data_IF_475925779026
#
_entry.id   IF_475925779026
#
_cell.length_a   1.000
_cell.length_b   1.000
_cell.length_c   1.000
_cell.angle_alpha   90.00
_cell.angle_beta   90.00
_cell.angle_gamma   90.00
#
_symmetry.space_group_name_H-M   'P 1'
#
loop_
_entity.id
_entity.type
_entity.pdbx_description
1 polymer ?
#
# COMPACT_ATOMS: atom_id res chain seq x y z
N UNK A 1 18.01 -5.18 13.06
CA UNK A 1 16.76 -5.54 13.75
C UNK A 1 16.33 -7.23 13.86
N UNK A 2 15.64 -7.85 14.92
CA UNK A 2 15.38 -8.95 15.29
C UNK A 2 14.19 -9.50 15.15
N UNK A 3 12.96 -8.00 14.29
CA UNK A 3 11.46 -8.51 14.34
C UNK A 3 11.14 -6.83 13.87
N UNK A 4 9.89 -7.80 12.59
CA UNK A 4 8.75 -6.11 12.53
C UNK A 4 7.60 -6.49 13.10
N UNK A 5 7.12 -5.13 13.45
CA UNK A 5 5.84 -5.14 14.11
C UNK A 5 4.48 -6.18 13.51
N UNK A 6 3.66 -6.88 13.80
CA UNK A 6 2.47 -7.21 13.04
C UNK A 6 1.58 -5.96 12.11
N UNK A 7 1.66 -4.98 13.25
CA UNK A 7 0.72 -3.47 12.67
C UNK A 7 2.05 -3.34 11.86
N UNK A 8 2.75 -3.53 10.61
CA UNK A 8 3.50 -3.12 10.03
C UNK A 8 3.32 -1.55 9.29
N UNK A 9 1.95 -1.61 8.62
CA UNK A 9 1.73 -0.38 7.77
C UNK A 9 1.76 0.93 8.51
N UNK A 10 1.08 0.52 9.98
CA UNK A 10 0.65 1.71 10.94
C UNK A 10 1.89 2.47 11.17
N UNK A 11 3.23 1.35 11.53
CA UNK A 11 4.06 1.60 11.85
C UNK A 11 5.03 2.29 10.82
N UNK A 12 4.78 2.14 9.40
CA UNK A 12 5.17 3.25 8.45
C UNK A 12 4.89 4.20 8.26
N UNK A 13 3.95 4.47 8.41
CA UNK A 13 2.83 6.00 8.52
C UNK A 13 3.37 6.85 9.55
N UNK A 14 4.09 6.03 10.57
CA UNK A 14 5.05 6.88 11.69
C UNK A 14 6.06 7.26 11.10
N UNK A 15 6.83 6.14 10.26
CA UNK A 15 8.37 6.84 9.37
C UNK A 15 7.93 7.86 8.26
N UNK A 16 6.90 7.87 7.61
CA UNK A 16 6.56 8.55 6.63
C UNK A 16 6.50 10.08 7.23
N UNK A 17 5.37 10.22 8.06
CA UNK A 17 5.53 11.54 9.22
C UNK A 17 6.94 11.77 9.46
N UNK A 18 7.73 11.02 10.59
CA UNK A 18 8.77 11.88 10.84
C UNK A 18 10.04 12.03 9.45
N UNK A 19 10.04 11.38 8.54
CA UNK A 19 10.43 11.93 6.98
C UNK A 19 10.08 13.14 6.71
N UNK A 20 8.65 13.65 7.00
CA UNK A 20 7.73 14.60 6.57
C UNK A 20 8.57 16.34 7.45
N UNK A 21 8.41 15.49 8.90
CA UNK A 21 8.82 16.39 9.71
C UNK A 21 10.19 16.77 10.08
N UNK A 22 11.34 15.98 9.52
CA UNK A 22 12.78 16.45 9.27
C UNK A 22 12.82 16.87 8.31
N UNK A 23 12.43 16.84 7.21
CA UNK A 23 12.54 17.28 5.87
C UNK A 23 11.64 18.72 5.66
N UNK A 24 10.77 19.19 7.01
CA UNK A 24 10.07 20.50 6.91
C UNK A 24 9.46 20.94 6.20
N UNK A 25 8.87 20.14 5.51
CA UNK A 25 7.53 19.72 4.66
C UNK A 25 6.17 20.42 4.88
N UNK A 26 5.01 20.96 4.57
CA UNK A 26 4.44 21.72 4.97
C UNK A 26 3.02 21.17 5.16
N UNK A 27 2.99 20.21 3.40
CA UNK A 27 2.06 19.88 3.03
C UNK A 27 2.24 19.17 2.17
N UNK A 28 2.34 17.42 1.97
CA UNK A 28 2.63 17.07 0.68
C UNK A 28 1.63 16.39 0.39
N UNK A 29 2.00 15.43 -1.00
CA UNK A 29 0.69 14.56 -1.46
C UNK A 29 1.76 13.53 -1.15
N UNK A 30 0.81 12.57 -1.01
CA UNK A 30 1.44 10.88 -0.35
C UNK A 30 0.50 9.68 -0.96
N UNK A 31 1.65 9.32 -2.21
CA UNK A 31 1.63 7.99 -2.61
C UNK A 31 1.92 6.52 -2.22
N UNK A 32 1.13 5.48 -2.42
CA UNK A 32 1.56 4.98 -1.83
C UNK A 32 1.17 3.21 -2.33
N UNK A 33 1.82 2.08 -3.16
CA UNK A 33 1.34 1.12 -3.80
C UNK A 33 1.27 -0.23 -2.69
N UNK A 34 0.66 -0.65 -3.22
CA UNK A 34 0.41 -2.38 -2.41
C UNK A 34 0.72 -2.51 -1.34
N UNK A 35 1.55 -2.67 0.42
CA UNK A 35 1.16 -2.64 1.50
C UNK A 35 1.67 -1.14 1.36
N UNK A 36 2.34 -0.10 0.76
CA UNK A 36 2.50 1.42 1.14
C UNK A 36 1.25 2.45 1.21
N UNK A 37 -0.11 1.78 0.03
CA UNK A 37 -1.36 2.33 0.49
C UNK A 37 -2.13 2.31 1.82
N UNK A 38 -1.38 1.61 2.48
CA UNK A 38 -1.86 1.25 3.74
C UNK A 38 -1.23 2.49 4.58
N UNK A 39 -0.13 2.24 4.38
CA UNK A 39 0.90 3.45 4.92
C UNK A 39 0.75 4.74 4.78
N UNK A 40 0.23 5.35 3.29
CA UNK A 40 -0.19 6.13 3.11
C UNK A 40 -1.35 6.74 3.56
N UNK A 41 -2.55 5.89 3.14
CA UNK A 41 -3.78 6.39 4.14
C UNK A 41 -3.68 6.56 5.83
N UNK A 42 -2.61 5.66 6.19
CA UNK A 42 -2.55 5.64 7.90
C UNK A 42 -1.74 6.85 8.11
N UNK A 43 -0.60 7.41 6.87
CA UNK A 43 -0.46 8.60 7.22
C UNK A 43 -1.67 10.22 7.57
N UNK A 44 -2.32 9.72 6.56
CA UNK A 44 -3.24 10.96 6.73
C UNK A 44 -4.86 10.83 7.46
N UNK A 45 -4.32 9.72 8.04
CA UNK A 45 -5.58 9.24 9.00
C UNK A 45 -4.69 9.87 10.80
N UNK A 46 -3.87 10.08 10.93
CA UNK A 46 -2.88 9.92 12.20
C UNK A 46 -2.45 11.71 12.02
N UNK A 47 -1.99 12.23 10.76
CA UNK A 47 -1.55 13.89 10.43
C UNK A 47 -2.41 14.16 9.32
N UNK A 48 -3.25 14.85 8.81
CA UNK A 48 -4.05 15.24 8.41
C UNK A 48 -3.76 16.52 7.86
N UNK A 49 -2.91 17.30 8.39
CA UNK A 49 -2.40 18.43 8.42
C UNK A 49 -1.12 18.98 7.98
N UNK A 50 -0.57 17.28 7.54
CA UNK A 50 0.78 17.18 6.54
C UNK A 50 0.58 16.95 5.49
N UNK A 51 -1.13 16.02 5.08
CA UNK A 51 -1.09 15.58 4.29
C UNK A 51 -1.97 16.10 3.03
N UNK A 52 -1.83 16.79 2.09
CA UNK A 52 -2.91 17.16 0.84
C UNK A 52 -3.70 16.13 0.15
N UNK A 53 -3.31 15.58 -0.44
CA UNK A 53 -3.80 14.35 -1.36
C UNK A 53 -3.28 12.88 -0.88
N UNK A 54 -3.89 11.71 -0.91
CA UNK A 54 -3.75 10.50 -0.83
C UNK A 54 -3.76 9.72 -2.19
N UNK A 55 -2.76 9.02 -2.48
CA UNK A 55 -3.06 7.84 -3.93
C UNK A 55 -2.44 6.52 -3.26
N UNK A 56 -3.85 5.60 -3.53
CA UNK A 56 -3.39 4.88 -2.69
C UNK A 56 -3.48 3.42 -4.08
N UNK A 57 -2.57 3.03 -4.74
CA UNK A 57 -2.44 1.86 -5.84
C UNK A 57 -2.27 0.95 -5.39
N UNK A 58 -3.23 -0.46 -5.70
CA UNK A 58 -3.04 -1.52 -5.83
C UNK A 58 -3.23 -2.38 -4.62
N UNK A 59 -4.26 -2.21 -3.82
CA UNK A 59 -4.52 -2.78 -2.23
C UNK A 59 -5.57 -3.43 -2.12
N UNK A 60 -5.87 -4.48 -1.03
CA UNK A 60 -6.83 -4.87 -0.69
C UNK A 60 -7.85 -4.56 -0.17
N UNK A 61 -7.63 -2.91 -0.01
CA UNK A 61 -8.82 -2.96 0.97
C UNK A 61 -9.14 -2.50 2.26
N UNK A 62 -9.84 -2.42 3.24
CA UNK A 62 -10.13 -2.42 4.20
C UNK A 62 -9.76 -3.82 4.95
N UNK A 63 -9.67 -5.26 4.29
CA UNK A 63 -9.07 -6.31 4.90
C UNK A 63 -8.79 -7.22 4.00
N UNK A 64 -7.28 -7.90 4.59
CA UNK A 64 -6.91 -8.96 3.81
C UNK A 64 -7.86 -9.53 3.54
N UNK A 65 -7.29 -10.41 2.01
CA UNK A 65 -8.00 -11.70 1.53
C UNK A 65 -7.63 -12.39 2.13
N UNK A 66 -8.59 -13.84 2.14
CA UNK A 66 -8.57 -15.22 2.80
C UNK A 66 -7.59 -15.98 2.73
N UNK A 67 -7.06 -15.83 1.15
CA UNK A 67 -5.86 -16.20 0.47
C UNK A 67 -4.32 -15.34 0.55
N UNK A 68 -4.46 -14.19 1.20
CA UNK A 68 -3.58 -13.28 1.24
C UNK A 68 -1.65 -14.06 1.97
N UNK A 69 -2.17 -14.96 3.02
CA UNK A 69 -1.20 -15.31 3.55
C UNK A 69 -0.53 -16.53 2.63
N UNK A 70 -1.04 -16.94 1.62
CA UNK A 70 -0.93 -18.56 1.16
C UNK A 70 -0.19 -17.81 -0.40
N UNK A 71 -0.82 -16.87 -0.83
CA UNK A 71 -0.22 -16.01 -2.16
C UNK A 71 0.74 -15.31 -1.33
N UNK A 72 1.37 -14.76 -0.85
CA UNK A 72 2.34 -13.57 -0.50
C UNK A 72 3.60 -14.62 -0.25
N UNK A 73 3.18 -15.80 0.45
CA UNK A 73 4.33 -17.10 0.74
C UNK A 73 4.91 -17.86 -0.83
N UNK A 74 3.79 -17.71 -1.50
CA UNK A 74 4.26 -18.55 -2.74
C UNK A 74 4.97 -17.12 -3.51
N UNK A 75 4.25 -15.89 -3.08
CA UNK A 75 4.97 -14.98 -4.14
C UNK A 75 6.37 -14.62 -3.64
N UNK A 76 6.37 -14.79 -2.83
CA UNK A 76 8.12 -14.64 -1.40
C UNK A 76 8.62 -15.60 -1.85
N UNK A 77 8.85 -16.92 -2.26
CA UNK A 77 9.24 -18.34 -2.25
C UNK A 77 9.51 -17.84 -3.75
N UNK A 78 8.82 -17.29 -5.35
CA UNK A 78 9.30 -17.37 -6.30
C UNK A 78 10.30 -16.39 -6.91
N UNK A 79 10.08 -15.18 -5.77
CA UNK A 79 10.48 -14.02 -6.13
C UNK A 79 12.24 -14.06 -5.71
N UNK A 80 12.80 -15.14 -4.14
CA UNK A 80 13.42 -15.25 -4.38
C UNK A 80 14.63 -16.53 -4.99
N UNK A 81 13.62 -17.01 -5.76
CA UNK A 81 14.22 -17.94 -7.07
C UNK A 81 14.60 -17.32 -7.76
N UNK A 82 13.56 -16.70 -8.68
CA UNK A 82 13.46 -15.32 -9.42
C UNK A 82 14.98 -14.41 -9.22
N UNK A 83 15.56 -14.69 -11.18
CA UNK A 83 16.74 -13.30 -10.87
C UNK A 83 16.55 -12.01 -11.14
N UNK A 84 15.82 -11.40 -11.57
CA UNK A 84 14.56 -9.98 -11.63
C UNK A 84 14.18 -9.55 -9.78
N UNK A 85 13.83 -10.49 -9.67
CA UNK A 85 12.78 -10.65 -7.73
C UNK A 85 13.88 -10.21 -7.30
N UNK A 86 15.21 -11.47 -6.94
CA UNK A 86 16.46 -10.92 -6.31
C UNK A 86 17.16 -9.83 -6.42
N UNK A 87 17.47 -8.81 -8.00
CA UNK A 87 17.74 -7.70 -8.38
C UNK A 87 16.88 -6.78 -7.64
N UNK A 88 15.60 -6.94 -7.48
CA UNK A 88 14.48 -6.26 -6.99
C UNK A 88 14.77 -5.69 -5.50
N UNK A 89 14.88 -6.86 -4.69
CA UNK A 89 14.99 -7.21 -3.34
C UNK A 89 16.47 -6.49 -2.74
N UNK A 90 17.34 -6.65 -3.81
CA UNK A 90 18.75 -6.04 -3.36
C UNK A 90 18.77 -5.23 -3.48
N UNK A 91 18.32 -4.30 -4.70
CA UNK A 91 18.27 -2.94 -5.06
C UNK A 91 17.78 -2.42 -4.00
N UNK A 92 16.75 -2.51 -3.22
CA UNK A 92 15.22 -1.82 -2.36
C UNK A 92 15.90 -2.07 -1.10
N UNK A 93 17.30 -3.11 -0.79
CA UNK A 93 16.93 -3.71 0.50
C UNK A 93 18.73 -3.32 1.24
N UNK A 94 18.93 -4.08 0.10
CA UNK A 94 20.59 -3.67 0.46
C UNK A 94 21.18 -5.44 0.74
N UNK A 95 22.29 -5.17 0.90
CA UNK A 95 22.78 -6.54 1.18
C UNK A 95 22.41 -7.61 1.95
N UNK A 96 21.63 -7.13 2.80
CA UNK A 96 20.98 -7.82 4.41
C UNK A 96 18.87 -8.19 3.86
N UNK A 97 18.99 -7.88 2.23
CA UNK A 97 17.95 -8.39 1.93
C UNK A 97 16.69 -9.14 2.12
N UNK A 98 17.90 -10.57 2.21
CA UNK A 98 17.10 -12.05 2.48
C UNK A 98 16.40 -11.65 3.86
N UNK A 99 16.80 -11.28 5.03
CA UNK A 99 16.52 -11.42 6.46
C UNK A 99 15.25 -10.68 6.47
N UNK A 100 15.16 -8.96 5.38
CA UNK A 100 14.66 -7.84 5.75
C UNK A 100 13.29 -8.66 5.03
N UNK A 101 13.29 -9.22 3.85
CA UNK A 101 12.01 -9.83 3.19
C UNK A 101 11.58 -10.52 4.17
N UNK A 102 12.67 -11.55 5.02
CA UNK A 102 11.38 -13.22 6.03
C UNK A 102 11.27 -12.13 7.28
N UNK A 103 11.53 -11.41 7.46
CA UNK A 103 10.71 -10.51 8.72
C UNK A 103 9.77 -9.76 8.34
N UNK A 104 9.73 -8.80 6.93
CA UNK A 104 8.75 -8.35 6.19
C UNK A 104 7.77 -9.90 6.13
N UNK A 105 7.89 -10.30 5.97
CA UNK A 105 6.78 -11.71 5.42
C UNK A 105 6.00 -12.06 7.14
N UNK A 106 7.05 -12.54 7.49
CA UNK A 106 6.89 -12.92 9.47
C UNK A 106 5.47 -11.90 9.51
N UNK A 107 5.90 -10.71 9.51
CA UNK A 107 5.14 -9.65 10.09
C UNK A 107 3.91 -9.50 9.56
N UNK A 108 4.20 -9.61 8.14
CA UNK A 108 2.32 -9.67 7.30
C UNK A 108 1.47 -10.74 7.72
N UNK A 109 2.27 -12.20 7.76
CA UNK A 109 1.62 -13.63 8.32
C UNK A 109 1.34 -13.30 9.77
N UNK A 110 1.90 -12.59 10.70
CA UNK A 110 1.07 -12.45 12.48
C UNK A 110 0.30 -11.67 11.72
N UNK A 111 0.35 -10.30 10.89
CA UNK A 111 -0.89 -9.25 10.72
C UNK A 111 -2.34 -10.00 10.33
N UNK A 112 -2.05 -10.85 9.48
CA UNK A 112 -3.42 -11.49 8.78
C UNK A 112 -3.46 -12.52 9.52
N UNK A 113 -2.77 -13.42 10.23
CA UNK A 113 -3.38 -14.38 11.58
C UNK A 113 -4.13 -13.76 12.52
N UNK A 114 -4.10 -12.75 13.13
CA UNK A 114 -3.95 -11.63 14.35
C UNK A 114 -5.18 -10.71 13.83
N UNK A 115 -5.87 -10.48 12.70
CA UNK A 115 -6.46 -10.39 12.08
C UNK A 115 -6.13 -8.67 12.47
N UNK A 116 -5.36 -7.98 12.71
CA UNK A 116 -4.84 -6.92 13.19
C UNK A 116 -5.29 -5.70 12.02
N UNK A 117 -5.92 -4.72 12.75
CA UNK A 117 -6.37 -3.39 12.11
C UNK A 117 -5.17 -2.95 11.07
N UNK A 118 -5.71 -2.84 10.06
CA UNK A 118 -5.57 -2.27 9.06
C UNK A 118 -4.70 -0.66 8.78
N UNK A 119 -5.89 0.09 9.48
CA UNK A 119 -5.84 1.35 9.88
C UNK A 119 -6.16 1.62 11.27
N UNK A 120 -5.33 2.67 11.84
CA UNK A 120 -5.32 3.41 13.23
C UNK A 120 -6.29 3.58 13.54
N UNK A 121 -7.64 4.52 12.57
CA UNK A 121 -8.96 4.88 12.56
C UNK A 121 -9.85 4.49 12.13
N UNK A 122 -11.16 4.71 12.16
CA UNK A 122 -11.94 4.68 11.23
C UNK A 122 -11.96 5.31 9.99
N UNK A 123 -12.04 4.26 8.64
CA UNK A 123 -11.87 5.52 7.43
C UNK A 123 -12.86 6.58 7.18
N UNK A 124 -13.72 6.53 7.63
CA UNK A 124 -14.62 7.67 7.73
C UNK A 124 -14.22 9.30 8.25
N UNK A 125 -12.94 8.93 9.04
CA UNK A 125 -12.48 10.13 9.88
C UNK A 125 -11.55 10.93 8.84
N UNK A 126 -11.49 10.15 7.79
CA UNK A 126 -10.19 10.69 6.55
C UNK A 126 -10.77 12.01 5.92
N UNK A 127 -9.75 13.24 6.13
CA UNK A 127 -10.40 14.23 5.90
C UNK A 127 -9.80 15.02 4.56
N UNK A 128 -9.22 14.15 4.00
CA UNK A 128 -8.13 14.79 2.91
C UNK A 128 -8.70 14.21 1.46
N UNK A 129 -8.59 14.50 0.50
CA UNK A 129 -9.15 14.30 -1.12
C UNK A 129 -8.35 12.53 -1.24
N UNK A 130 -8.55 11.62 -1.30
CA UNK A 130 -7.91 10.06 -2.01
C UNK A 130 -8.70 10.38 -3.19
N UNK A 131 -7.43 9.20 -4.18
CA UNK A 131 -7.91 8.17 -5.09
C UNK A 131 -7.16 6.74 -4.84
N UNK A 132 -8.18 5.99 -4.96
CA UNK A 132 -8.13 4.42 -5.37
C UNK A 132 -7.97 3.99 -6.45
N UNK A 133 -6.47 3.78 -6.84
CA UNK A 133 -6.33 3.31 -8.33
C UNK A 133 -5.69 1.55 -8.22
N UNK A 134 -6.41 1.08 -9.30
CA UNK A 134 -6.09 -0.47 -9.37
C UNK A 134 -5.79 -0.95 -10.53
N UNK A 135 -6.23 -1.90 -10.95
CA UNK A 135 -6.44 -2.63 -12.74
C UNK A 135 -6.82 -3.80 -12.19
N UNK A 136 -7.86 -3.79 -13.05
CA UNK A 136 -8.79 -5.17 -13.06
C UNK A 136 -8.19 -7.06 -13.03
N UNK A 137 -7.42 -6.50 -13.58
CA UNK A 137 -6.37 -7.57 -13.96
C UNK A 137 -5.54 -7.65 -13.35
N UNK A 138 -5.24 -7.17 -12.05
CA UNK A 138 -3.88 -7.53 -10.51
C UNK A 138 -4.59 -8.84 -10.20
N UNK A 139 -3.42 -9.72 -10.40
CA UNK A 139 -3.42 -11.26 -9.95
C UNK A 139 -2.92 -11.14 -8.32
N UNK A 140 -2.23 -9.80 -7.75
CA UNK A 140 -2.36 -9.99 -6.31
C UNK A 140 -3.01 -9.39 -5.71
N UNK A 141 -3.93 -8.95 -5.91
CA UNK A 141 -4.96 -8.02 -5.13
C UNK A 141 -6.29 -9.09 -5.12
N UNK A 142 -7.33 -8.71 -4.12
CA UNK A 142 -8.65 -9.31 -4.22
C UNK A 142 -8.81 -8.94 -5.46
N UNK A 143 -9.82 -10.25 -5.95
CA UNK A 143 -10.71 -10.42 -7.10
C UNK A 143 -11.70 -9.02 -7.35
N UNK A 144 -12.33 -8.72 -6.30
CA UNK A 144 -13.66 -7.82 -6.33
C UNK A 144 -13.00 -6.34 -5.48
N UNK A 145 -11.42 -6.05 -5.96
CA UNK A 145 -10.78 -4.64 -5.53
C UNK A 145 -11.82 -3.73 -6.11
N UNK A 146 -12.29 -3.71 -7.12
CA UNK A 146 -13.76 -2.14 -7.72
C UNK A 146 -14.70 -2.53 -6.70
N UNK A 147 -14.65 -3.39 -6.21
CA UNK A 147 -16.15 -3.24 -5.35
C UNK A 147 -15.81 -3.03 -4.11
N UNK A 148 -14.35 -2.93 -3.65
CA UNK A 148 -14.43 -2.92 -2.23
C UNK A 148 -13.67 -1.37 -2.25
N UNK A 149 -13.09 -0.50 -3.55
CA UNK A 149 -12.97 0.95 -3.36
C UNK A 149 -14.25 1.41 -3.25
N UNK A 150 -15.17 1.02 -4.30
CA UNK A 150 -16.26 1.64 -4.39
C UNK A 150 -16.91 1.84 -2.98
N UNK A 151 -16.86 0.61 -2.16
CA UNK A 151 -17.43 1.38 -0.61
C UNK A 151 -16.38 1.80 -0.18
N UNK A 152 -15.32 1.65 -0.26
CA UNK A 152 -14.41 2.24 0.81
C UNK A 152 -14.61 3.87 0.38
N UNK A 153 -14.98 4.19 -0.89
CA UNK A 153 -15.23 6.08 -1.60
C UNK A 153 -16.12 6.49 -0.92
N UNK A 154 -17.53 5.48 -0.38
CA UNK A 154 -18.48 6.05 0.07
C UNK A 154 -18.31 6.34 1.54
N UNK A 155 -17.14 5.92 1.84
CA UNK A 155 -16.98 6.09 3.64
C UNK A 155 -16.40 7.74 3.39
N UNK A 156 -15.58 7.74 2.64
CA UNK A 156 -14.64 8.89 2.77
C UNK A 156 -15.43 10.36 2.22
N UNK A 157 -14.74 11.44 2.68
CA UNK A 157 -15.47 12.67 2.25
C UNK A 157 -15.24 13.22 0.89
N UNK A 158 -14.10 12.92 0.28
CA UNK A 158 -13.64 12.95 -0.91
C UNK A 158 -12.98 11.70 -1.73
N UNK A 159 -13.70 11.35 -2.32
CA UNK A 159 -12.91 9.68 -2.88
C UNK A 159 -13.04 9.97 -4.02
N UNK A 160 -12.06 9.27 -5.02
CA UNK A 160 -12.22 9.31 -6.43
C UNK A 160 -11.84 7.91 -6.48
N UNK A 161 -11.83 6.84 -7.49
CA UNK A 161 -11.50 5.75 -8.18
C UNK A 161 -11.06 5.49 -10.01
N UNK A 162 -10.57 4.93 -10.05
CA UNK A 162 -9.39 4.71 -10.96
C UNK A 162 -9.36 3.43 -10.88
N UNK A 163 -10.12 2.90 -12.26
CA UNK A 163 -9.00 1.55 -12.49
C UNK A 163 -9.19 1.36 -13.80
N UNK A 164 -7.66 0.72 -14.18
CA UNK A 164 -7.53 0.10 -15.36
C UNK A 164 -8.23 -1.16 -15.96
N UNK A 165 -8.32 -1.27 -16.77
CA UNK A 165 -9.23 -2.59 -17.99
C UNK A 165 -8.45 -3.93 -17.78
N UNK A 166 -7.01 -3.55 -17.75
CA UNK A 166 -5.43 -4.64 -17.53
C UNK A 166 -4.11 -3.92 -17.21
N UNK A 167 -3.30 -5.01 -16.92
CA UNK A 167 -2.16 -4.72 -16.19
C UNK A 167 -2.22 -5.65 -14.64
N UNK A 168 -1.15 -5.95 -14.86
CA UNK A 168 -0.96 -6.93 -13.64
C UNK A 168 -0.34 -6.05 -12.22
N UNK A 169 0.27 -6.51 -11.13
CA UNK A 169 0.37 -5.81 -9.94
C UNK A 169 1.91 -5.38 -9.61
N UNK A 170 1.97 -4.15 -9.48
CA UNK A 170 0.84 -2.91 -9.16
C UNK A 170 0.68 -2.05 -10.32
N UNK A 171 -0.51 -1.41 -10.80
CA UNK A 171 -0.63 -0.70 -11.62
C UNK A 171 0.00 0.71 -12.12
N UNK A 172 0.73 0.83 -11.26
CA UNK A 172 1.75 2.22 -11.13
C UNK A 172 3.04 1.49 -12.66
N UNK A 173 3.44 0.08 -12.32
CA UNK A 173 4.31 -0.37 -13.18
C UNK A 173 3.48 -0.48 -13.93
N UNK A 174 2.19 -1.22 -14.45
CA UNK A 174 1.98 -1.70 -15.32
C UNK A 174 1.16 -1.46 -16.79
N UNK A 175 0.67 0.05 -16.00
CA UNK A 175 0.28 1.24 -16.28
C UNK A 175 0.61 2.83 -16.46
N UNK A 176 2.05 3.09 -15.90
CA UNK A 176 2.87 3.45 -15.70
C UNK A 176 2.53 5.01 -16.64
N UNK A 177 2.77 5.37 -17.53
CA UNK A 177 2.21 6.38 -18.50
C UNK A 177 0.62 6.72 -18.30
N UNK A 178 -0.27 6.16 -18.33
CA UNK A 178 -1.66 6.43 -17.80
C UNK A 178 -1.69 6.80 -16.50
N UNK A 179 -1.40 5.87 -15.46
CA UNK A 179 -1.43 6.35 -14.31
C UNK A 179 -0.57 7.66 -14.05
N UNK A 180 0.48 7.65 -14.56
CA UNK A 180 1.02 8.94 -14.52
C UNK A 180 0.31 10.24 -14.80
N UNK A 181 -0.60 10.60 -16.06
CA UNK A 181 -1.40 11.04 -16.02
C UNK A 181 -2.54 11.53 -15.41
N UNK A 182 -3.08 10.48 -15.05
CA UNK A 182 -4.42 10.00 -13.52
C UNK A 182 -4.05 10.71 -12.48
N UNK A 183 -3.00 10.86 -11.80
CA UNK A 183 -2.17 11.22 -10.80
C UNK A 183 -1.65 12.71 -10.63
N UNK A 184 -1.19 13.07 -11.68
CA UNK A 184 -0.92 14.55 -12.07
C UNK A 184 -2.45 15.48 -12.38
N UNK A 185 -3.42 14.57 -13.07
CA UNK A 185 -5.03 15.47 -13.15
C UNK A 185 -5.69 15.68 -11.33
N UNK A 186 -5.45 14.56 -10.59
CA UNK A 186 -5.90 14.47 -9.14
C UNK A 186 -4.88 15.62 -8.57
N UNK A 187 -3.83 15.38 -8.62
CA UNK A 187 -2.99 16.21 -7.60
C UNK A 187 -2.84 17.90 -8.25
#
# INVERSE_FOLDING_TARGET
VDSLPSNLWITQADQVIALIEHLKLKKVNVLGTSGGAWAAINTALKRPELVNKVIADSFDGRSLDDSFVEELLKERTFAKQDVDGREFYEWCQGDDWEVVVDLNTQALVECATKKEALFIKPLETLKVPILFIGSQQDDMCRKDMYLEYKEMSKLVEDGTIYMFDSGAHPAIVSNAEQFSSIVLNFI
#
